data_IF_355509959630
#
_entry.id   IF_355509959630
#
_cell.length_a   1.000
_cell.length_b   1.000
_cell.length_c   1.000
_cell.angle_alpha   90.00
_cell.angle_beta   90.00
_cell.angle_gamma   90.00
#
_symmetry.space_group_name_H-M   'P 1'
#
loop_
_entity.id
_entity.type
_entity.pdbx_description
1 polymer ?
#
# COMPACT_ATOMS: atom_id res chain seq x y z
N UNK A 1 -12.67 -21.10 -37.90
CA UNK A 1 -12.23 -21.49 -36.30
C UNK A 1 -10.79 -21.64 -36.46
N UNK A 2 -9.95 -20.66 -35.48
CA UNK A 2 -8.94 -20.80 -35.28
C UNK A 2 -8.23 -21.62 -34.03
N UNK A 3 -7.96 -22.30 -34.02
CA UNK A 3 -8.02 -23.00 -32.29
C UNK A 3 -6.53 -22.75 -31.92
N UNK A 4 -5.92 -21.95 -32.22
CA UNK A 4 -4.74 -21.06 -31.43
C UNK A 4 -4.47 -20.05 -30.55
N UNK A 5 -5.85 -19.29 -29.54
CA UNK A 5 -5.83 -18.64 -29.08
C UNK A 5 -6.19 -19.19 -27.62
N UNK A 6 -6.45 -20.30 -27.17
CA UNK A 6 -6.65 -21.06 -25.96
C UNK A 6 -5.09 -21.44 -25.29
N UNK A 7 -4.05 -21.40 -25.74
CA UNK A 7 -2.87 -21.61 -25.17
C UNK A 7 -1.97 -19.94 -24.55
N UNK A 8 -2.04 -20.15 -23.45
CA UNK A 8 -1.82 -18.58 -22.73
C UNK A 8 -0.23 -17.75 -23.12
N UNK A 9 0.04 -17.96 -24.43
CA UNK A 9 0.89 -16.90 -24.62
C UNK A 9 1.34 -15.86 -24.89
N UNK A 10 0.20 -15.00 -24.34
CA UNK A 10 0.18 -13.59 -24.24
C UNK A 10 1.86 -13.19 -23.57
N UNK A 11 2.29 -13.29 -24.18
CA UNK A 11 3.83 -12.51 -23.75
C UNK A 11 3.82 -11.01 -23.33
N UNK A 12 3.09 -10.26 -21.80
CA UNK A 12 2.93 -9.02 -21.99
C UNK A 12 4.34 -8.36 -21.90
N UNK A 13 4.36 -7.64 -22.88
CA UNK A 13 5.91 -6.89 -22.98
C UNK A 13 5.53 -5.50 -22.53
N UNK A 14 5.45 -5.97 -21.23
CA UNK A 14 5.67 -5.01 -20.08
C UNK A 14 7.21 -4.44 -20.14
N UNK A 15 7.93 -3.72 -20.45
CA UNK A 15 9.27 -3.26 -19.66
C UNK A 15 9.23 -3.83 -18.44
N UNK A 16 10.93 -4.38 -17.96
CA UNK A 16 11.03 -4.36 -16.62
C UNK A 16 11.29 -2.84 -16.45
N UNK A 17 11.03 -2.84 -14.82
CA UNK A 17 11.24 -1.12 -14.72
C UNK A 17 12.04 -0.56 -14.87
N UNK A 18 12.37 0.14 -15.42
CA UNK A 18 13.99 0.61 -15.41
C UNK A 18 14.62 1.07 -13.90
N UNK A 19 16.17 0.64 -14.05
CA UNK A 19 16.67 0.84 -12.61
C UNK A 19 16.46 2.29 -12.07
N UNK A 20 16.26 3.33 -12.86
CA UNK A 20 15.81 4.76 -12.72
C UNK A 20 14.16 4.50 -11.47
N UNK A 21 13.59 3.69 -12.18
CA UNK A 21 12.28 3.81 -11.84
C UNK A 21 12.13 2.73 -10.72
N UNK A 22 12.92 1.86 -10.08
CA UNK A 22 13.13 1.22 -9.22
C UNK A 22 13.61 2.42 -7.98
N UNK A 23 14.56 2.86 -8.16
CA UNK A 23 15.22 3.45 -7.49
C UNK A 23 14.56 4.54 -6.70
N UNK A 24 13.55 5.34 -7.50
CA UNK A 24 12.71 6.23 -7.05
C UNK A 24 11.68 5.29 -6.06
N UNK A 25 10.91 3.85 -6.49
CA UNK A 25 9.80 3.55 -5.52
C UNK A 25 10.49 3.27 -4.51
N UNK A 26 11.69 2.89 -4.87
CA UNK A 26 12.37 2.09 -3.34
C UNK A 26 13.08 3.34 -2.42
N UNK A 27 13.12 4.72 -2.63
CA UNK A 27 13.17 5.75 -1.92
C UNK A 27 12.88 5.67 -0.65
N UNK A 28 13.17 6.61 0.07
CA UNK A 28 12.30 7.23 1.30
C UNK A 28 10.94 7.97 0.79
N UNK A 29 9.73 7.96 2.31
CA UNK A 29 8.64 8.86 1.82
C UNK A 29 9.38 10.15 2.20
N UNK A 30 9.59 11.13 1.58
CA UNK A 30 10.09 12.41 1.34
C UNK A 30 8.76 13.46 1.71
N UNK A 31 7.63 12.91 1.87
CA UNK A 31 6.41 13.92 2.64
C UNK A 31 6.34 14.30 3.61
N UNK A 32 6.13 15.64 3.85
CA UNK A 32 5.78 16.01 5.26
C UNK A 32 4.46 16.36 5.81
N UNK A 33 4.12 15.64 6.95
CA UNK A 33 2.80 16.07 7.44
C UNK A 33 2.77 17.22 7.88
N UNK A 34 1.10 17.46 7.77
CA UNK A 34 1.08 18.56 8.87
C UNK A 34 1.82 19.23 10.49
N UNK A 35 2.31 20.49 10.45
CA UNK A 35 2.75 20.70 11.67
C UNK A 35 1.78 19.93 13.08
N UNK A 36 2.88 19.48 13.81
CA UNK A 36 2.94 18.74 15.15
C UNK A 36 1.80 17.09 14.68
N UNK A 37 1.94 17.12 13.57
CA UNK A 37 1.70 15.26 13.20
C UNK A 37 2.47 14.84 12.79
N UNK A 38 2.35 12.81 12.88
CA UNK A 38 3.12 12.39 12.50
C UNK A 38 2.62 11.01 11.43
N UNK A 39 3.47 10.69 10.58
CA UNK A 39 3.00 9.68 9.81
C UNK A 39 2.63 8.08 10.09
N UNK A 40 2.12 7.45 9.59
CA UNK A 40 2.40 6.23 10.04
C UNK A 40 1.75 5.61 8.90
N UNK A 41 2.34 4.14 8.28
CA UNK A 41 2.17 3.31 7.06
C UNK A 41 1.36 1.91 7.85
N UNK A 42 0.64 1.28 7.20
CA UNK A 42 -0.30 -0.45 7.53
C UNK A 42 -0.24 -1.03 6.25
N UNK A 43 -0.12 -1.90 6.36
CA UNK A 43 -0.43 -2.95 5.12
C UNK A 43 -1.09 -4.17 6.07
N UNK A 44 -2.29 -4.02 5.29
CA UNK A 44 -3.42 -4.93 6.21
C UNK A 44 -4.36 -6.00 5.32
N UNK A 45 -4.07 -6.14 4.17
CA UNK A 45 -4.89 -6.58 3.09
C UNK A 45 -5.96 -5.29 2.00
N UNK A 46 -6.62 -5.92 1.98
CA UNK A 46 -7.66 -4.47 1.01
C UNK A 46 -7.95 -3.18 1.42
N UNK A 47 -6.82 -2.16 1.27
CA UNK A 47 -6.57 -0.88 1.68
C UNK A 47 -8.26 -0.23 2.34
N UNK A 48 -9.42 -0.33 1.34
CA UNK A 48 -10.44 0.25 1.59
C UNK A 48 -11.00 -0.37 3.04
N UNK A 49 -11.16 -2.00 3.80
CA UNK A 49 -11.34 -1.55 4.95
C UNK A 49 -10.74 -1.57 6.05
N UNK A 50 -9.18 -1.46 5.65
CA UNK A 50 -7.95 -0.93 6.28
C UNK A 50 -8.18 0.43 6.83
N UNK A 51 -8.58 1.47 5.94
CA UNK A 51 -8.65 2.56 5.55
C UNK A 51 -9.69 3.63 6.53
N UNK A 52 -10.77 2.41 6.75
CA UNK A 52 -11.78 3.10 6.91
C UNK A 52 -11.85 2.39 8.71
N UNK A 53 -11.19 1.92 8.97
CA UNK A 53 -10.96 1.30 10.69
C UNK A 53 -9.44 2.74 10.74
N UNK A 54 -8.99 3.10 10.15
CA UNK A 54 -8.18 4.81 10.92
C UNK A 54 -8.85 5.41 11.15
N UNK A 55 -9.43 6.00 9.83
CA UNK A 55 -10.74 6.86 9.43
C UNK A 55 -11.67 6.99 11.36
N UNK A 56 -11.70 6.10 12.11
CA UNK A 56 -12.62 5.77 13.31
C UNK A 56 -11.43 6.37 14.74
N UNK A 57 -10.41 6.75 14.45
CA UNK A 57 -9.50 6.12 15.48
C UNK A 57 -9.47 8.04 16.29
N UNK A 58 -10.24 8.21 17.25
CA UNK A 58 -9.89 9.63 17.31
C UNK A 58 -7.95 9.93 17.82
N UNK A 59 -7.93 11.63 17.05
CA UNK A 59 -6.76 11.65 16.97
C UNK A 59 -6.07 11.79 15.91
N UNK A 60 -6.72 10.69 15.20
CA UNK A 60 -6.29 10.55 13.49
C UNK A 60 -7.03 11.52 12.78
N UNK A 61 -5.93 12.54 11.76
CA UNK A 61 -6.61 13.50 11.59
C UNK A 61 -6.52 13.52 9.81
N UNK A 62 -5.72 12.42 9.06
CA UNK A 62 -5.87 12.12 7.79
C UNK A 62 -5.60 10.33 7.59
N UNK A 63 -6.50 10.08 6.57
CA UNK A 63 -6.11 8.59 5.55
C UNK A 63 -6.06 8.97 4.44
N UNK A 64 -4.90 7.86 4.05
CA UNK A 64 -5.31 7.89 2.36
C UNK A 64 -4.72 6.60 2.38
N UNK A 65 -5.02 5.87 1.27
CA UNK A 65 -4.31 4.72 0.61
C UNK A 65 -3.62 4.76 -0.60
N UNK A 66 -2.60 4.18 -1.02
CA UNK A 66 -1.86 4.24 -1.61
C UNK A 66 -1.09 2.74 -1.93
N UNK A 67 0.23 2.64 -3.01
CA UNK A 67 0.95 1.69 -3.05
C UNK A 67 2.64 1.71 -2.97
N UNK A 68 2.98 0.84 -1.85
CA UNK A 68 3.97 1.08 -1.30
C UNK A 68 5.11 0.08 -1.26
N UNK A 69 6.49 0.37 -1.10
CA UNK A 69 7.33 -0.87 -1.10
C UNK A 69 7.87 -1.55 -1.94
N UNK A 70 7.08 -1.37 -3.34
CA UNK A 70 7.52 -2.31 -5.00
C UNK A 70 8.35 -1.64 -5.41
N UNK A 71 9.02 -1.61 -6.67
CA UNK A 71 9.49 -1.22 -7.50
C UNK A 71 9.28 -0.20 -8.74
N UNK A 72 8.40 -0.35 -9.28
CA UNK A 72 7.49 0.49 -10.12
C UNK A 72 7.14 1.64 -9.55
N UNK A 73 7.88 2.99 -10.14
CA UNK A 73 7.69 4.24 -10.04
C UNK A 73 6.30 4.75 -10.48
N UNK A 74 5.27 5.68 -9.85
CA UNK A 74 3.94 5.63 -10.31
C UNK A 74 3.24 4.91 -11.06
N UNK A 75 2.75 3.53 -10.24
CA UNK A 75 1.90 2.67 -10.91
C UNK A 75 0.76 2.38 -10.51
N UNK A 76 -0.51 1.86 -11.81
CA UNK A 76 -1.61 2.44 -11.41
C UNK A 76 -1.95 1.55 -10.77
N UNK A 77 -3.64 1.12 -10.47
CA UNK A 77 -4.02 -0.13 -9.28
C UNK A 77 -3.96 -1.46 -10.31
N UNK A 78 -4.45 -1.05 -11.92
CA UNK A 78 -3.95 -2.19 -13.09
C UNK A 78 -3.09 -2.79 -12.99
N UNK A 79 -2.08 -1.94 -12.76
CA UNK A 79 -0.19 -2.98 -12.73
C UNK A 79 -0.59 -3.40 -11.05
N UNK A 80 -0.72 -2.90 -10.02
CA UNK A 80 -0.55 -3.48 -9.23
C UNK A 80 -1.59 -4.73 -8.93
N UNK A 81 -2.32 -5.26 -9.75
CA UNK A 81 -3.56 -6.08 -9.73
C UNK A 81 -2.78 -7.02 -10.49
N UNK A 82 -1.90 -6.67 -11.51
CA UNK A 82 -0.77 -7.90 -11.82
C UNK A 82 -0.30 -8.79 -11.03
N UNK A 83 0.23 -8.41 -9.66
CA UNK A 83 1.01 -8.65 -8.36
C UNK A 83 2.68 -8.49 -8.87
N UNK A 84 3.08 -8.11 -10.32
CA UNK A 84 4.40 -8.04 -11.18
C UNK A 84 5.09 -6.56 -10.25
N UNK A 85 4.07 -5.49 -9.78
CA UNK A 85 5.28 -4.52 -9.31
C UNK A 85 5.90 -4.81 -7.94
N UNK A 86 5.22 -6.14 -7.55
CA UNK A 86 5.77 -6.23 -5.76
C UNK A 86 5.43 -4.75 -5.16
N UNK A 87 4.79 -3.93 -5.05
CA UNK A 87 3.90 -3.08 -4.29
C UNK A 87 3.08 -3.72 -2.90
N UNK A 88 2.89 -3.30 -2.06
CA UNK A 88 1.11 -3.62 -1.20
C UNK A 88 0.94 -2.61 -1.15
N UNK A 89 -0.25 -2.67 -1.06
CA UNK A 89 -1.83 -1.74 -0.57
C UNK A 89 -1.24 -1.43 0.50
N UNK A 90 -1.62 -0.28 0.72
CA UNK A 90 -0.72 0.59 2.20
C UNK A 90 -2.20 1.74 2.89
N UNK A 91 -2.16 1.31 3.80
CA UNK A 91 -2.94 3.21 4.23
C UNK A 91 -1.97 3.63 4.82
N UNK A 92 -1.63 5.45 4.89
CA UNK A 92 -0.79 5.90 5.13
C UNK A 92 -1.76 6.93 6.38
N UNK A 93 -1.29 6.91 7.34
CA UNK A 93 -2.28 7.64 8.29
C UNK A 93 -1.59 9.16 8.64
N UNK A 94 -1.67 10.02 8.64
CA UNK A 94 -1.38 11.18 9.66
C UNK A 94 -2.56 11.02 11.21
N UNK A 95 -1.77 11.49 12.44
CA UNK A 95 -2.19 11.40 13.34
C UNK A 95 -1.36 12.80 14.11
N UNK A 96 -2.17 12.96 15.61
CA UNK A 96 -1.79 14.10 16.10
C UNK A 96 -1.27 12.68 17.82
N UNK A 97 0.21 12.55 17.56
CA UNK A 97 0.91 11.99 18.71
C UNK A 97 0.39 12.78 20.56
N UNK A 98 -0.19 13.70 20.19
CA UNK A 98 -0.59 14.24 21.96
C UNK A 98 -2.00 13.84 22.10
N UNK A 99 -3.04 13.08 21.29
CA UNK A 99 -4.10 13.03 21.00
C UNK A 99 -4.57 11.06 20.82
N UNK A 100 -3.47 10.45 20.03
CA UNK A 100 -3.67 9.27 19.78
C UNK A 100 -1.97 8.98 19.43
N UNK A 101 -1.41 7.91 20.24
CA UNK A 101 -0.46 6.90 20.34
C UNK A 101 -0.04 5.60 19.05
N UNK A 102 1.39 6.20 18.54
CA UNK A 102 1.54 4.68 17.73
C UNK A 102 1.02 3.52 18.44
N UNK A 103 1.04 3.23 19.64
CA UNK A 103 0.23 1.95 20.17
C UNK A 103 -0.93 1.89 19.75
N UNK A 104 -1.58 3.04 19.87
CA UNK A 104 -3.00 2.73 19.64
C UNK A 104 -3.19 2.46 18.37
N UNK A 105 -2.84 2.71 17.52
CA UNK A 105 -2.50 2.83 16.04
C UNK A 105 -2.39 1.24 16.08
N UNK A 106 -0.93 0.51 16.57
CA UNK A 106 -0.41 -0.60 16.07
C UNK A 106 -2.11 -1.75 16.59
N UNK A 107 -2.38 -1.48 17.89
CA UNK A 107 -3.78 -1.97 18.21
C UNK A 107 -5.06 -2.22 17.31
N UNK A 108 -5.29 -1.01 16.97
CA UNK A 108 -6.11 -1.31 15.21
C UNK A 108 -5.75 -2.05 13.76
N UNK A 109 -4.28 -1.89 13.95
CA UNK A 109 -3.60 -2.90 13.01
C UNK A 109 -3.83 -4.41 13.42
N UNK A 110 -3.70 -4.24 14.53
CA UNK A 110 -3.42 -5.96 14.98
C UNK A 110 -5.15 -6.53 14.95
N UNK A 111 -6.20 -5.54 15.40
CA UNK A 111 -7.23 -5.89 15.59
C UNK A 111 -8.28 -5.85 14.01
N UNK A 112 -7.77 -5.84 13.23
CA UNK A 112 -8.37 -5.33 11.79
C UNK A 112 -7.72 -6.17 11.08
N UNK A 113 -7.01 -7.61 10.64
CA UNK A 113 -6.48 -8.14 10.19
C UNK A 113 -5.92 -9.28 10.46
N UNK A 114 -5.84 -10.50 10.03
CA UNK A 114 -5.01 -11.85 10.43
C UNK A 114 -3.56 -11.37 10.41
N UNK A 115 -2.44 -11.33 10.64
CA UNK A 115 -1.17 -11.29 11.14
C UNK A 115 -0.30 -12.21 10.10
N UNK A 116 -1.18 -13.63 10.31
CA UNK A 116 -0.58 -15.10 10.16
C UNK A 116 -0.37 -15.47 8.88
N UNK A 117 -1.15 -14.97 8.06
CA UNK A 117 -1.75 -15.33 6.66
C UNK A 117 -0.47 -14.78 5.58
N UNK A 118 0.65 -15.22 5.10
CA UNK A 118 1.87 -14.58 3.92
C UNK A 118 0.75 -14.12 2.87
N UNK A 119 1.18 -13.07 2.25
CA UNK A 119 0.71 -12.72 0.91
C UNK A 119 -1.00 -12.97 0.50
N UNK A 120 -1.22 -12.40 1.58
CA UNK A 120 -2.79 -12.80 1.55
C UNK A 120 -3.68 -12.34 2.70
N UNK A 121 -5.12 -12.03 2.72
CA UNK A 121 -5.86 -11.16 3.69
C UNK A 121 -7.32 -11.67 3.21
#
# INVERSE_FOLDING_TARGET
>A
MNILKNLGFGANNKPAPSMEGSSIAQGPDDDVPAPGQQFAQFGAGCFWGVELAFQRVPGVTKTEVGYSQGFMHNPSYEDVCTGSTNHNEVVRVQYDPKECSFDTLLDVFWARHDPTTLNRQ
#
